data_IF_755495138880
#
_entry.id   IF_755495138880
#
_cell.length_a   1.000
_cell.length_b   1.000
_cell.length_c   1.000
_cell.angle_alpha   90.00
_cell.angle_beta   90.00
_cell.angle_gamma   90.00
#
_symmetry.space_group_name_H-M   'P 1'
#
loop_
_entity.id
_entity.type
_entity.pdbx_description
1 polymer ?
#
# COMPACT_ATOMS: atom_id res chain seq x y z
N UNK A 1 27.36 2.09 6.59
CA UNK A 1 27.60 3.08 6.42
C UNK A 1 28.36 4.17 5.38
N UNK A 2 29.14 2.90 4.58
CA UNK A 2 29.70 3.90 3.37
C UNK A 2 29.91 3.17 2.38
N UNK A 3 29.15 2.04 2.10
CA UNK A 3 28.98 1.59 0.87
C UNK A 3 28.00 1.48 -0.41
N UNK A 4 27.20 2.62 0.20
CA UNK A 4 26.52 3.16 -1.30
C UNK A 4 26.54 3.96 -1.93
N UNK A 5 27.81 4.54 -2.22
CA UNK A 5 28.07 5.61 -2.84
C UNK A 5 28.96 5.85 -3.83
N UNK A 6 28.15 4.46 -5.24
CA UNK A 6 29.00 4.43 -6.13
C UNK A 6 27.59 4.52 -7.30
N UNK A 7 26.90 5.37 -7.37
CA UNK A 7 25.93 5.39 -8.47
C UNK A 7 26.31 5.33 -9.79
N UNK A 8 27.25 5.63 -10.29
CA UNK A 8 28.12 5.79 -11.44
C UNK A 8 28.40 4.51 -12.09
N UNK A 9 28.43 3.19 -11.22
CA UNK A 9 28.43 2.26 -11.77
C UNK A 9 27.45 1.04 -12.40
N UNK A 10 26.58 1.72 -11.89
CA UNK A 10 24.94 1.38 -12.89
C UNK A 10 24.43 1.78 -13.75
N UNK A 11 25.37 2.89 -14.22
CA UNK A 11 24.92 3.36 -15.43
C UNK A 11 26.20 2.85 -16.70
N UNK A 12 27.01 2.42 -16.22
CA UNK A 12 27.43 1.77 -17.18
C UNK A 12 27.19 0.30 -17.41
N UNK A 13 26.23 -0.34 -16.66
CA UNK A 13 25.84 -1.61 -17.68
C UNK A 13 24.58 -1.63 -18.37
N UNK A 14 23.72 -0.30 -18.33
CA UNK A 14 22.66 -0.30 -19.02
C UNK A 14 22.67 0.42 -20.98
N UNK A 15 23.98 0.43 -21.29
CA UNK A 15 24.33 0.41 -22.74
C UNK A 15 23.67 -0.30 -23.63
N UNK A 16 23.49 -1.36 -23.38
CA UNK A 16 22.73 -2.61 -24.52
C UNK A 16 21.31 -2.76 -24.58
N UNK A 17 20.49 -1.64 -24.31
CA UNK A 17 19.12 -1.87 -24.79
C UNK A 17 18.66 -1.13 -25.43
N UNK A 18 17.53 -1.41 -26.84
CA UNK A 18 17.52 -0.44 -27.60
C UNK A 18 15.87 0.46 -26.96
N UNK A 19 16.50 2.09 -27.15
CA UNK A 19 15.45 2.97 -27.08
C UNK A 19 14.36 2.89 -28.06
N UNK A 20 13.04 2.54 -26.79
CA UNK A 20 11.60 3.01 -27.81
C UNK A 20 11.09 4.06 -27.47
N UNK A 21 10.69 5.03 -28.20
CA UNK A 21 10.61 6.78 -27.62
C UNK A 21 8.63 6.38 -27.67
N UNK A 22 8.83 6.20 -26.25
CA UNK A 22 7.45 6.34 -24.99
C UNK A 22 7.73 7.37 -24.62
N UNK A 23 6.44 8.26 -24.56
CA UNK A 23 6.28 9.69 -24.23
C UNK A 23 6.86 9.53 -22.47
N UNK A 24 7.54 8.85 -21.89
CA UNK A 24 7.86 8.44 -20.32
C UNK A 24 9.47 8.98 -20.56
N UNK A 25 9.41 10.00 -19.33
CA UNK A 25 10.68 10.41 -19.14
C UNK A 25 11.90 9.32 -18.76
N UNK A 26 13.10 9.00 -19.63
CA UNK A 26 13.49 7.44 -19.57
C UNK A 26 14.16 7.09 -18.57
N UNK A 27 14.13 8.32 -17.44
CA UNK A 27 14.73 7.96 -16.04
C UNK A 27 13.42 7.20 -14.81
N UNK A 28 12.42 7.57 -15.47
CA UNK A 28 11.10 7.32 -14.54
C UNK A 28 11.29 5.35 -14.97
N UNK A 29 11.30 5.29 -16.52
CA UNK A 29 10.83 3.97 -16.96
C UNK A 29 12.47 3.16 -16.10
N UNK A 30 13.55 3.43 -16.20
CA UNK A 30 14.71 3.05 -15.88
C UNK A 30 14.68 2.67 -14.13
N UNK A 31 14.12 3.70 -13.21
CA UNK A 31 13.78 3.32 -12.02
C UNK A 31 12.69 2.31 -11.54
N UNK A 32 11.64 2.69 -12.61
CA UNK A 32 10.42 1.29 -12.11
C UNK A 32 11.13 0.23 -12.75
N UNK A 33 12.21 0.06 -13.63
CA UNK A 33 12.55 -1.20 -14.12
C UNK A 33 13.71 -1.92 -12.62
N UNK A 34 14.19 -0.65 -12.03
CA UNK A 34 15.32 -1.29 -10.89
C UNK A 34 13.93 -1.37 -9.57
N UNK A 35 12.87 -1.11 -9.65
CA UNK A 35 12.25 -1.29 -8.43
C UNK A 35 11.77 -2.70 -9.03
N UNK A 36 11.98 -3.65 -10.52
CA UNK A 36 11.52 -4.52 -9.85
C UNK A 36 12.60 -6.01 -9.98
N UNK A 37 13.43 -5.51 -9.39
CA UNK A 37 14.75 -6.48 -9.02
C UNK A 37 14.31 -6.28 -7.41
N UNK A 38 13.53 -5.69 -6.94
CA UNK A 38 13.18 -5.95 -5.18
C UNK A 38 11.73 -6.31 -5.38
N UNK A 39 10.68 -6.81 -6.57
CA UNK A 39 9.65 -7.50 -6.50
C UNK A 39 9.97 -9.40 -6.55
N UNK A 40 12.03 -9.46 -6.66
CA UNK A 40 12.31 -10.77 -6.44
C UNK A 40 11.82 -11.20 -4.75
N UNK A 41 11.25 -12.32 -4.47
CA UNK A 41 10.60 -12.87 -2.91
C UNK A 41 12.21 -12.98 -2.31
N UNK A 42 13.26 -13.41 -2.89
CA UNK A 42 14.43 -13.61 -2.82
C UNK A 42 15.35 -12.52 -1.70
N UNK A 43 15.01 -11.77 -2.21
CA UNK A 43 15.35 -9.65 -1.92
C UNK A 43 15.06 -8.99 -0.55
N UNK A 44 13.67 -9.71 -0.76
CA UNK A 44 12.36 -8.95 -0.11
C UNK A 44 11.90 -9.61 0.90
N UNK A 45 11.71 -9.53 2.46
CA UNK A 45 10.85 -9.86 3.32
C UNK A 45 9.82 -9.25 4.02
N UNK A 46 8.89 -9.70 3.84
CA UNK A 46 7.73 -8.93 4.94
C UNK A 46 8.06 -9.09 6.13
N UNK A 47 7.74 -7.88 6.28
CA UNK A 47 8.03 -7.24 7.71
C UNK A 47 6.25 -6.84 8.80
N UNK A 48 5.81 -7.30 9.28
CA UNK A 48 4.38 -6.86 9.75
C UNK A 48 4.81 -5.91 10.50
N UNK A 49 3.96 -4.52 10.92
CA UNK A 49 4.25 -3.98 11.65
C UNK A 49 2.85 -4.10 12.78
N UNK A 50 2.55 -3.25 14.25
CA UNK A 50 1.21 -3.81 14.89
C UNK A 50 1.10 -4.90 15.75
N UNK A 51 1.96 -5.92 15.19
CA UNK A 51 1.80 -7.15 15.34
C UNK A 51 2.82 -7.74 16.94
N UNK A 52 3.90 -7.08 17.54
CA UNK A 52 4.42 -7.65 18.50
C UNK A 52 4.92 -6.44 19.36
N UNK A 53 4.92 -6.59 20.57
CA UNK A 53 5.47 -5.56 21.40
C UNK A 53 6.54 -4.40 20.79
N UNK A 54 7.48 -4.40 19.90
CA UNK A 54 8.06 -3.70 19.57
C UNK A 54 7.59 -2.60 18.74
N UNK A 55 6.70 -3.55 17.86
CA UNK A 55 6.32 -2.87 16.39
C UNK A 55 4.69 -1.72 17.27
N UNK A 56 3.94 -2.33 18.36
CA UNK A 56 2.94 -0.97 19.02
C UNK A 56 3.32 -0.08 19.30
N UNK A 57 4.58 0.83 19.28
CA UNK A 57 4.68 1.74 19.71
C UNK A 57 5.30 2.60 18.31
N UNK A 58 5.55 1.72 17.35
CA UNK A 58 5.90 2.73 16.13
C UNK A 58 4.46 3.73 15.43
N UNK A 59 5.18 4.87 15.30
CA UNK A 59 4.33 5.98 14.69
C UNK A 59 3.58 5.51 13.68
N UNK A 60 2.26 5.24 13.97
CA UNK A 60 1.30 4.82 12.45
C UNK A 60 1.41 5.53 11.24
N UNK A 61 1.72 6.89 11.08
CA UNK A 61 2.20 7.69 9.93
C UNK A 61 3.56 7.46 9.48
N UNK A 62 4.73 6.69 9.98
CA UNK A 62 5.56 6.62 9.58
C UNK A 62 5.52 4.88 9.12
N UNK A 63 5.11 4.07 9.66
CA UNK A 63 4.39 2.74 9.47
C UNK A 63 4.11 3.04 7.52
N UNK A 64 3.29 3.66 8.02
CA UNK A 64 2.28 3.68 6.72
C UNK A 64 2.96 4.53 5.54
N UNK A 65 3.86 5.09 5.96
CA UNK A 65 4.78 5.95 4.88
C UNK A 65 5.77 4.94 4.25
N UNK A 66 6.05 4.19 5.44
CA UNK A 66 7.50 3.00 4.87
C UNK A 66 6.28 1.84 3.96
N UNK A 67 5.63 1.60 4.23
CA UNK A 67 4.47 0.82 3.54
C UNK A 67 4.15 0.95 2.19
N UNK A 68 4.29 2.51 2.06
CA UNK A 68 4.13 3.21 0.66
C UNK A 68 5.60 3.62 -0.67
N UNK A 69 6.44 3.48 0.52
CA UNK A 69 8.01 4.04 -0.24
C UNK A 69 8.81 3.03 -1.14
N UNK A 70 8.36 3.59 -2.46
CA UNK A 70 8.56 2.74 -3.90
C UNK A 70 10.27 2.66 -3.80
N UNK A 71 11.11 1.87 -3.73
CA UNK A 71 12.44 1.56 -4.02
C UNK A 71 13.05 2.46 -5.12
N UNK A 72 13.88 3.32 -5.01
CA UNK A 72 13.99 4.27 -5.97
C UNK A 72 13.59 5.55 -6.99
N UNK A 73 12.32 5.53 -6.09
CA UNK A 73 11.74 6.54 -6.61
C UNK A 73 11.17 7.12 -5.23
N UNK A 74 10.41 6.56 -4.13
CA UNK A 74 9.84 7.42 -2.68
C UNK A 74 10.94 6.55 -1.55
N UNK A 75 11.59 7.76 -1.22
CA UNK A 75 12.45 7.07 0.12
C UNK A 75 11.90 7.54 1.03
N UNK A 76 11.43 6.73 2.13
CA UNK A 76 11.18 7.51 3.68
C UNK A 76 11.67 7.74 4.76
N UNK A 77 11.61 8.32 5.51
CA UNK A 77 12.88 8.23 6.71
C UNK A 77 12.37 9.00 7.88
N UNK A 78 12.18 8.54 9.10
CA UNK A 78 10.77 9.14 10.06
C UNK A 78 11.95 10.38 10.51
N UNK A 79 11.46 11.20 10.66
CA UNK A 79 11.55 12.66 10.77
C UNK A 79 11.56 12.72 12.31
N UNK A 80 10.63 11.80 13.18
CA UNK A 80 10.86 11.45 14.93
C UNK A 80 11.73 10.74 15.47
N UNK A 81 13.14 11.45 16.36
CA UNK A 81 14.27 10.69 16.97
C UNK A 81 14.00 9.49 17.91
N UNK A 82 12.62 9.66 18.22
CA UNK A 82 11.99 8.55 19.15
C UNK A 82 11.69 7.67 18.79
N UNK A 83 11.32 7.51 17.16
CA UNK A 83 11.23 6.32 16.71
C UNK A 83 12.63 5.45 15.71
N UNK A 84 13.83 6.06 15.90
CA UNK A 84 15.07 5.64 15.42
C UNK A 84 15.42 4.41 15.45
N UNK A 85 15.32 4.25 17.33
CA UNK A 85 15.86 3.13 17.91
C UNK A 85 14.72 2.07 17.55
N UNK A 86 13.73 2.54 17.57
CA UNK A 86 12.78 1.37 17.37
C UNK A 86 12.77 0.47 15.90
N UNK A 87 13.25 1.66 14.75
CA UNK A 87 13.00 1.25 13.44
C UNK A 87 14.72 0.16 13.36
N UNK A 88 15.47 1.01 14.02
CA UNK A 88 17.10 0.34 14.39
C UNK A 88 16.51 -1.49 14.31
N UNK A 89 16.29 -1.95 16.07
CA UNK A 89 15.88 -2.65 16.32
C UNK A 89 15.21 -3.34 15.24
N UNK A 90 14.11 -2.82 15.03
CA UNK A 90 13.04 -3.64 13.51
C UNK A 90 14.26 -4.12 12.87
N UNK A 91 14.96 -3.18 12.13
CA UNK A 91 15.91 -4.10 11.32
C UNK A 91 16.92 -5.05 11.38
N UNK A 92 17.48 -4.67 12.76
CA UNK A 92 18.14 -6.04 13.11
C UNK A 92 17.71 -7.32 13.51
N UNK A 93 16.12 -6.72 14.37
CA UNK A 93 15.65 -8.34 14.78
C UNK A 93 15.10 -9.35 13.69
N UNK A 94 14.65 -8.21 12.62
CA UNK A 94 14.12 -9.28 10.86
C UNK A 94 15.42 -9.18 9.71
N UNK A 95 16.29 -9.10 10.11
CA UNK A 95 17.71 -9.39 9.47
C UNK A 95 17.38 -8.24 8.22
N UNK A 96 17.38 -7.13 8.35
CA UNK A 96 16.86 -6.36 6.88
C UNK A 96 17.72 -5.24 6.94
N UNK A 97 18.25 -4.81 5.62
CA UNK A 97 18.73 -3.66 5.70
C UNK A 97 18.37 -2.15 5.46
N UNK A 98 17.21 -2.49 5.37
CA UNK A 98 15.77 -1.02 5.14
C UNK A 98 14.57 -1.92 4.73
N UNK A 99 13.35 -0.42 5.24
CA UNK A 99 12.53 -1.28 4.68
C UNK A 99 12.14 -0.14 3.51
N UNK A 100 10.83 -1.31 2.65
CA UNK A 100 10.15 -0.66 1.40
C UNK A 100 8.79 -1.05 1.45
N UNK A 101 8.63 -0.63 0.50
CA UNK A 101 7.19 -0.59 -0.24
C UNK A 101 6.24 -2.45 0.19
N UNK A 102 5.55 -2.18 0.76
CA UNK A 102 4.51 -3.39 1.06
C UNK A 102 4.62 -4.20 -0.21
N UNK A 103 4.30 -3.95 -1.36
CA UNK A 103 3.76 -4.76 -2.69
C UNK A 103 5.35 -4.77 -3.34
N UNK A 104 6.23 -4.67 -2.73
CA UNK A 104 7.39 -5.27 -3.42
C UNK A 104 7.05 -6.98 -2.73
N UNK A 105 6.97 -6.92 -1.29
CA UNK A 105 6.96 -8.22 -0.83
C UNK A 105 5.91 -8.81 -0.55
N UNK A 106 5.18 -8.25 -0.72
CA UNK A 106 2.99 -9.02 -0.89
C UNK A 106 2.02 -7.78 -1.43
N UNK A 107 1.98 -8.30 -2.77
CA UNK A 107 0.96 -7.51 -3.03
C UNK A 107 -0.49 -8.30 -2.20
N UNK A 108 -1.55 -7.22 -1.81
CA UNK A 108 -2.92 -8.01 -0.68
C UNK A 108 -2.28 -9.23 0.02
N UNK A 109 -1.95 -8.93 1.10
CA UNK A 109 -1.18 -9.70 2.07
C UNK A 109 -2.51 -10.50 3.19
N UNK A 110 -3.18 -11.05 2.19
CA UNK A 110 -4.61 -11.92 3.15
C UNK A 110 -3.73 -13.16 3.56
N UNK A 111 -2.95 -13.84 3.79
CA UNK A 111 -2.59 -14.88 3.89
C UNK A 111 -2.17 -14.21 5.42
N UNK A 112 -1.04 -13.15 5.67
CA UNK A 112 -0.69 -12.65 6.40
C UNK A 112 -1.78 -12.18 7.38
N UNK A 113 -2.63 -11.26 7.08
CA UNK A 113 -4.49 -11.09 7.73
C UNK A 113 -4.62 -12.20 8.52
N UNK A 114 -4.89 -13.57 7.83
CA UNK A 114 -5.81 -14.39 7.89
C UNK A 114 -4.82 -15.10 9.13
N UNK A 115 -3.78 -15.23 9.21
CA UNK A 115 -2.82 -15.83 10.24
C UNK A 115 -2.94 -15.11 11.70
N UNK A 116 -2.74 -13.90 11.42
CA UNK A 116 -3.15 -13.10 12.71
C UNK A 116 -4.46 -13.13 13.19
N UNK A 117 -5.74 -12.96 12.58
CA UNK A 117 -7.02 -13.06 13.05
C UNK A 117 -6.64 -14.89 13.52
N UNK A 118 -6.47 -15.89 12.92
CA UNK A 118 -6.78 -17.49 13.84
C UNK A 118 -5.67 -17.23 14.80
N UNK A 119 -4.55 -16.73 14.91
CA UNK A 119 -4.06 -16.69 16.39
C UNK A 119 -4.52 -15.53 17.33
N UNK A 120 -5.99 -15.15 17.06
CA UNK A 120 -6.38 -14.66 18.40
C UNK A 120 -6.42 -12.55 17.86
N UNK A 121 -5.29 -12.11 17.56
CA UNK A 121 -5.18 -11.06 18.14
C UNK A 121 -6.14 -10.17 17.83
N UNK A 122 -7.00 -10.16 17.21
CA UNK A 122 -8.17 -9.47 16.83
C UNK A 122 -9.67 -9.56 17.48
N UNK A 123 -8.98 -10.47 18.86
CA UNK A 123 -10.59 -11.24 19.80
C UNK A 123 -11.28 -11.77 19.15
N UNK A 124 -11.78 -11.65 18.09
CA UNK A 124 -12.21 -12.90 17.19
C UNK A 124 -11.63 -13.87 15.94
N UNK A 125 -11.95 -15.18 16.13
CA UNK A 125 -11.70 -15.60 14.34
C UNK A 125 -12.11 -15.22 13.39
N UNK A 126 -13.67 -14.93 13.97
CA UNK A 126 -14.52 -15.01 12.21
C UNK A 126 -14.51 -13.86 11.76
N UNK A 127 -13.55 -13.65 10.64
CA UNK A 127 -13.28 -12.40 9.77
C UNK A 127 -13.51 -12.86 8.51
N UNK A 128 -13.78 -11.81 7.78
CA UNK A 128 -14.31 -11.55 6.33
C UNK A 128 -12.76 -10.84 5.97
N UNK A 129 -12.86 -11.78 4.47
CA UNK A 129 -11.43 -11.59 3.92
C UNK A 129 -11.26 -11.11 2.84
N UNK A 130 -11.70 -9.67 2.40
CA UNK A 130 -11.74 -8.99 0.99
C UNK A 130 -10.86 -8.05 0.59
N UNK A 131 -10.08 -8.86 -0.17
CA UNK A 131 -9.09 -8.71 -1.45
C UNK A 131 -9.34 -7.56 -2.69
N UNK A 132 -8.11 -6.44 -2.25
CA UNK A 132 -8.50 -5.59 -3.69
C UNK A 132 -6.98 -5.23 -4.30
N UNK A 133 -7.56 -5.46 -5.49
CA UNK A 133 -6.23 -5.94 -6.57
C UNK A 133 -6.29 -4.58 -7.39
N UNK A 134 -5.50 -3.57 -7.29
CA UNK A 134 -5.24 -2.49 -8.19
C UNK A 134 -3.74 -2.77 -9.22
N UNK A 135 -3.38 -4.05 -8.91
CA UNK A 135 -1.85 -4.12 -9.79
C UNK A 135 -1.92 -5.32 -10.78
N UNK A 136 -3.40 -5.70 -11.12
CA UNK A 136 -3.43 -6.44 -12.03
C UNK A 136 -3.25 -6.29 -13.36
N UNK A 137 -2.52 -7.29 -14.29
CA UNK A 137 -2.27 -6.83 -15.35
C UNK A 137 -3.20 -6.32 -16.33
N UNK A 138 -3.05 -5.12 -17.01
CA UNK A 138 -3.95 -4.46 -17.97
C UNK A 138 -3.58 -4.28 -19.43
N UNK A 139 -4.02 -4.74 -20.12
CA UNK A 139 -3.82 -4.69 -21.90
C UNK A 139 -3.56 -3.07 -22.20
N UNK A 140 -2.91 -2.40 -21.70
CA UNK A 140 -2.82 -0.75 -22.45
C UNK A 140 -1.19 -0.80 -23.23
N UNK A 141 -1.37 -0.51 -24.56
CA UNK A 141 -0.14 -0.75 -25.58
C UNK A 141 1.04 0.29 -24.72
N UNK A 142 0.41 1.18 -24.51
CA UNK A 142 1.83 2.16 -23.81
C UNK A 142 2.05 1.63 -22.63
N UNK A 143 1.94 0.71 -22.08
CA UNK A 143 2.55 0.29 -20.84
C UNK A 143 2.89 -1.08 -20.94
N UNK A 144 3.31 -2.14 -22.30
CA UNK A 144 3.70 -2.92 -22.75
C UNK A 144 4.89 -3.52 -21.88
N UNK A 145 5.84 -2.69 -21.69
CA UNK A 145 7.01 -2.89 -21.20
C UNK A 145 6.77 -3.33 -19.49
N UNK A 146 5.75 -2.44 -18.98
CA UNK A 146 5.89 -2.99 -17.52
C UNK A 146 5.04 -4.65 -17.23
N UNK A 147 4.76 -5.22 -18.38
CA UNK A 147 3.87 -6.56 -18.15
C UNK A 147 4.83 -7.56 -17.68
N UNK A 148 6.32 -7.99 -17.39
CA UNK A 148 7.15 -8.64 -16.67
C UNK A 148 6.76 -8.42 -14.88
N UNK A 149 6.72 -7.07 -14.72
CA UNK A 149 6.49 -6.59 -13.11
C UNK A 149 5.14 -6.97 -12.48
N UNK A 150 3.97 -6.68 -13.88
CA UNK A 150 3.18 -7.02 -13.20
C UNK A 150 2.74 -8.47 -13.24
N UNK A 151 3.26 -9.08 -14.30
CA UNK A 151 3.14 -10.61 -13.89
C UNK A 151 3.88 -11.16 -13.21
N UNK A 152 4.87 -10.68 -12.34
CA UNK A 152 5.44 -11.18 -11.35
C UNK A 152 4.80 -10.89 -10.11
N UNK A 153 4.00 -9.61 -10.20
CA UNK A 153 3.31 -9.66 -9.22
C UNK A 153 2.02 -10.27 -8.47
N UNK A 154 1.68 -10.93 -9.81
CA UNK A 154 0.36 -12.00 -10.18
C UNK A 154 0.38 -12.88 -9.26
N UNK A 155 2.09 -13.41 -9.52
CA UNK A 155 2.60 -14.92 -8.73
C UNK A 155 2.63 -14.75 -7.14
N UNK A 156 2.18 -13.31 -6.69
CA UNK A 156 2.42 -13.25 -5.16
C UNK A 156 1.00 -13.27 -5.04
N UNK A 157 0.11 -13.21 -5.96
CA UNK A 157 -1.72 -12.89 -5.77
C UNK A 157 -2.15 -14.94 -5.75
N UNK A 158 -1.34 -15.86 -6.47
CA UNK A 158 -1.43 -16.89 -6.35
C UNK A 158 -1.45 -17.38 -4.95
N UNK A 159 -0.57 -17.21 -4.50
CA UNK A 159 -0.42 -17.43 -3.03
C UNK A 159 -1.60 -17.07 -2.18
N UNK A 160 -2.08 -16.05 -1.74
CA UNK A 160 -3.07 -15.30 -1.24
C UNK A 160 -4.74 -15.69 -1.86
N UNK A 161 -4.55 -16.32 -2.86
CA UNK A 161 -5.84 -16.90 -3.50
C UNK A 161 -6.64 -17.99 -2.50
N UNK A 162 -5.75 -18.41 -1.54
CA UNK A 162 -6.62 -19.58 -0.80
C UNK A 162 -6.96 -19.12 0.58
N UNK A 163 -6.89 -17.99 0.93
CA UNK A 163 -7.12 -17.11 2.17
C UNK A 163 -8.37 -16.12 2.06
N UNK A 164 -8.85 -15.87 0.83
CA UNK A 164 -9.47 -14.75 0.61
C UNK A 164 -10.79 -15.33 0.09
N UNK A 165 -11.80 -14.44 0.71
CA UNK A 165 -13.51 -14.87 0.53
C UNK A 165 -13.82 -14.33 -0.29
N UNK A 166 -13.11 -13.12 -1.22
CA UNK A 166 -13.62 -12.60 -2.23
C UNK A 166 -12.72 -11.47 -2.55
N UNK A 167 -12.51 -10.89 -3.94
CA UNK A 167 -11.50 -10.94 -4.83
C UNK A 167 -12.24 -9.27 -6.16
N UNK A 168 -11.79 -8.11 -5.39
CA UNK A 168 -12.39 -7.21 -6.38
C UNK A 168 -11.06 -6.93 -7.14
N UNK A 169 -11.03 -7.14 -8.42
CA UNK A 169 -9.94 -6.37 -9.36
C UNK A 169 -10.54 -5.19 -10.16
N UNK A 170 -9.94 -4.11 -9.86
CA UNK A 170 -9.86 -2.77 -10.34
C UNK A 170 -9.77 -2.64 -11.85
N UNK A 171 -11.09 -2.00 -12.51
CA UNK A 171 -10.59 -1.73 -13.81
C UNK A 171 -11.29 -0.64 -14.01
N UNK A 172 -10.78 0.43 -14.83
CA UNK A 172 -9.51 0.57 -15.08
C UNK A 172 -8.66 1.23 -14.30
N UNK A 173 -7.34 0.83 -14.08
CA UNK A 173 -6.43 1.84 -13.05
C UNK A 173 -5.92 2.69 -13.67
N UNK A 174 -4.73 3.67 -12.64
CA UNK A 174 -4.18 4.42 -13.65
C UNK A 174 -2.51 3.89 -13.62
N UNK A 175 -2.28 3.81 -15.00
CA UNK A 175 -0.57 3.61 -14.68
C UNK A 175 0.37 4.04 -13.75
N UNK A 176 1.04 3.01 -13.25
CA UNK A 176 2.18 3.00 -11.99
C UNK A 176 2.98 3.95 -12.66
N UNK A 177 3.53 4.65 -13.90
CA UNK A 177 4.33 5.29 -14.39
C UNK A 177 4.08 6.69 -14.09
N UNK A 178 2.73 6.98 -13.76
CA UNK A 178 1.98 8.40 -13.12
C UNK A 178 2.13 8.29 -11.85
N UNK A 179 3.29 8.31 -11.45
CA UNK A 179 3.67 8.45 -9.72
C UNK A 179 2.86 10.06 -8.82
N UNK A 180 3.01 10.77 -9.82
CA UNK A 180 2.19 12.41 -9.08
C UNK A 180 1.04 12.48 -10.33
N UNK A 181 -0.27 11.84 -9.88
CA UNK A 181 -1.35 11.62 -10.81
C UNK A 181 -2.13 13.44 -10.80
N UNK A 182 -2.64 13.99 -11.73
CA UNK A 182 -3.39 14.80 -11.49
C UNK A 182 -4.68 14.72 -10.82
N UNK A 183 -5.10 15.83 -10.13
CA UNK A 183 -6.74 15.45 -9.61
C UNK A 183 -7.53 14.93 -10.05
N UNK A 184 -7.72 15.36 -11.82
CA UNK A 184 -8.84 14.65 -12.39
C UNK A 184 -8.45 13.24 -12.72
N UNK A 185 -7.36 13.15 -12.81
CA UNK A 185 -6.94 11.64 -12.76
C UNK A 185 -6.95 10.95 -11.69
N UNK A 186 -6.92 11.17 -10.25
CA UNK A 186 -7.45 11.26 -9.18
C UNK A 186 -8.70 10.57 -9.34
N UNK A 187 -9.81 11.82 -9.45
CA UNK A 187 -10.97 11.49 -9.26
C UNK A 187 -11.45 10.50 -10.31
N UNK A 188 -11.21 10.31 -11.47
CA UNK A 188 -11.18 9.16 -12.23
C UNK A 188 -11.04 7.83 -11.99
N UNK A 189 -9.51 7.81 -11.76
CA UNK A 189 -9.49 6.31 -10.58
C UNK A 189 -10.68 5.96 -8.89
N UNK A 190 -10.89 7.36 -8.67
CA UNK A 190 -11.77 7.09 -7.89
C UNK A 190 -12.73 6.55 -8.28
N UNK A 191 -13.87 6.89 -9.12
CA UNK A 191 -14.93 6.31 -10.20
C UNK A 191 -15.05 5.30 -10.69
N UNK A 192 -13.63 4.67 -11.10
CA UNK A 192 -13.25 3.73 -11.03
C UNK A 192 -13.39 2.43 -10.48
N UNK A 193 -12.81 2.78 -9.46
CA UNK A 193 -13.08 2.17 -8.12
C UNK A 193 -14.35 1.94 -7.25
N UNK A 194 -15.29 3.20 -7.17
CA UNK A 194 -16.49 2.95 -7.01
C UNK A 194 -17.49 2.06 -7.66
N UNK A 195 -17.12 2.49 -9.24
CA UNK A 195 -18.10 0.85 -9.81
C UNK A 195 -17.41 -0.38 -9.70
N UNK A 196 -16.00 -0.48 -9.59
CA UNK A 196 -15.72 -2.12 -9.75
C UNK A 196 -15.92 -2.76 -8.38
N UNK A 197 -16.08 -1.94 -7.79
CA UNK A 197 -16.83 -2.56 -6.28
C UNK A 197 -18.27 -2.51 -5.85
N UNK A 198 -19.24 -1.86 -6.37
CA UNK A 198 -20.43 -1.83 -6.90
C UNK A 198 -20.87 -3.13 -6.92
N UNK A 199 -20.42 -3.78 -7.77
CA UNK A 199 -21.21 -5.26 -8.27
C UNK A 199 -20.67 -6.35 -7.27
N UNK A 200 -19.73 -5.91 -6.50
CA UNK A 200 -19.50 -6.79 -4.96
C UNK A 200 -20.17 -6.83 -4.06
N UNK A 201 -20.81 -5.31 -4.21
CA UNK A 201 -21.46 -4.87 -2.56
C UNK A 201 -22.48 -5.64 -2.17
N UNK A 202 -23.36 -6.53 -3.50
CA UNK A 202 -24.35 -6.87 -2.56
C UNK A 202 -24.25 -8.63 -2.24
N UNK A 203 -22.54 -9.26 -2.29
CA UNK A 203 -22.11 -10.17 -1.96
C UNK A 203 -21.53 -9.61 -1.02
N UNK A 204 -20.44 -8.71 -0.61
CA UNK A 204 -19.88 -8.00 0.46
C UNK A 204 -21.09 -8.25 2.01
N UNK A 205 -22.04 -7.65 1.25
CA UNK A 205 -23.08 -7.31 2.60
C UNK A 205 -23.93 -8.34 2.88
N UNK A 206 -23.34 -9.34 2.00
CA UNK A 206 -24.23 -10.70 2.43
C UNK A 206 -22.96 -11.39 3.44
N UNK A 207 -21.71 -11.45 3.00
CA UNK A 207 -21.11 -11.71 3.94
C UNK A 207 -20.61 -11.46 5.25
N UNK A 208 -21.22 -9.63 5.34
CA UNK A 208 -21.15 -9.22 6.72
C UNK A 208 -22.88 -9.43 7.43
N UNK A 209 -22.90 -10.31 7.11
CA UNK A 209 -24.52 -10.44 7.88
C UNK A 209 -24.08 -10.65 9.05
N UNK A 210 -24.94 -11.31 10.11
CA UNK A 210 -24.48 -12.34 11.42
C UNK A 210 -25.50 -13.39 10.98
N UNK A 211 -24.23 -14.27 10.48
CA UNK A 211 -24.51 -15.82 10.91
C UNK A 211 -24.79 -16.33 12.26
N UNK A 212 -26.28 -16.62 12.36
CA UNK A 212 -26.80 -17.23 13.80
C UNK A 212 -26.70 -18.80 13.50
N UNK A 213 -26.03 -19.56 14.49
CA UNK A 213 -26.00 -20.91 14.39
C UNK A 213 -26.98 -21.35 15.73
N UNK A 214 -27.90 -21.76 15.30
CA UNK A 214 -29.17 -22.24 16.50
C UNK A 214 -28.67 -23.47 17.16
N UNK A 215 -28.05 -23.08 18.30
CA UNK A 215 -27.45 -24.09 19.29
C UNK A 215 -28.51 -23.70 20.61
N UNK A 216 -29.56 -23.72 20.73
CA UNK A 216 -30.63 -24.28 21.63
C UNK A 216 -30.97 -22.81 22.52
N UNK A 217 -30.08 -21.99 22.51
CA UNK A 217 -30.28 -20.64 23.36
C UNK A 217 -29.09 -19.34 22.37
N UNK A 218 -29.49 -18.30 22.30
CA UNK A 218 -28.75 -17.15 21.77
C UNK A 218 -28.12 -16.86 22.86
N UNK A 219 -26.63 -16.25 21.99
CA UNK A 219 -25.71 -15.01 23.17
C UNK A 219 -26.19 -14.06 22.41
N UNK A 220 -26.22 -12.94 23.42
CA UNK A 220 -27.23 -11.76 23.96
C UNK A 220 -25.44 -10.93 22.75
N UNK A 221 -25.78 -10.45 21.36
CA UNK A 221 -25.42 -9.57 20.74
C UNK A 221 -25.50 -8.77 21.58
N UNK A 222 -24.38 -7.75 21.74
CA UNK A 222 -24.70 -6.65 22.91
C UNK A 222 -24.94 -5.67 21.42
N UNK A 223 -25.85 -4.49 21.77
CA UNK A 223 -26.37 -3.57 20.64
C UNK A 223 -25.32 -2.89 19.88
N UNK A 224 -25.30 -3.32 18.06
CA UNK A 224 -24.44 -2.77 17.26
C UNK A 224 -24.00 -1.12 17.46
N UNK A 225 -22.87 -0.95 17.98
CA UNK A 225 -22.91 0.56 17.72
C UNK A 225 -23.04 1.31 16.47
N UNK A 226 -23.79 2.51 16.43
CA UNK A 226 -24.43 2.38 14.61
C UNK A 226 -22.64 2.97 14.54
N UNK A 227 -22.58 2.23 12.93
CA UNK A 227 -21.27 3.21 12.49
C UNK A 227 -21.45 4.97 12.10
N UNK A 228 -21.09 5.36 12.44
CA UNK A 228 -20.32 6.42 11.58
C UNK A 228 -20.15 6.83 10.41
N UNK A 229 -20.83 6.49 9.38
CA UNK A 229 -20.38 6.76 7.86
C UNK A 229 -19.00 7.63 7.82
N UNK A 230 -18.09 7.29 7.60
CA UNK A 230 -16.95 7.88 7.15
C UNK A 230 -17.39 8.50 5.96
N UNK A 231 -17.79 9.87 5.85
CA UNK A 231 -18.01 10.73 4.46
C UNK A 231 -16.78 10.75 4.29
N UNK A 232 -15.65 10.13 3.43
CA UNK A 232 -14.30 10.73 2.79
C UNK A 232 -15.00 12.24 2.56
N UNK A 233 -13.80 13.05 3.10
CA UNK A 233 -13.94 14.23 2.60
C UNK A 233 -13.26 14.75 0.94
N UNK A 234 -13.75 15.67 -0.10
CA UNK A 234 -13.62 15.48 -1.18
C UNK A 234 -11.52 15.76 -1.07
N UNK A 235 -10.90 15.65 -1.84
CA UNK A 235 -9.38 15.62 -2.36
C UNK A 235 -9.02 17.02 -2.04
N UNK A 236 -9.12 17.92 -2.21
CA UNK A 236 -8.97 19.23 -2.59
C UNK A 236 -9.37 19.61 -1.00
N UNK A 237 -10.12 19.33 -0.03
CA UNK A 237 -10.57 19.57 1.52
C UNK A 237 -9.29 19.01 1.99
N UNK A 238 -8.79 17.84 1.99
CA UNK A 238 -7.76 17.15 2.39
C UNK A 238 -6.27 17.83 1.92
N UNK A 239 -5.96 18.12 0.95
CA UNK A 239 -4.93 19.12 0.01
C UNK A 239 -5.02 20.56 1.43
N UNK A 240 -6.54 21.00 0.71
CA UNK A 240 -6.28 22.54 1.95
C UNK A 240 -5.92 22.47 3.13
N UNK A 241 -6.49 20.78 3.87
CA UNK A 241 -5.90 20.89 5.26
C UNK A 241 -4.65 20.59 5.52
N UNK A 242 -4.12 19.91 4.62
CA UNK A 242 -2.29 19.93 5.10
C UNK A 242 -1.58 20.82 4.43
N UNK A 243 -1.86 21.75 3.47
CA UNK A 243 -1.49 23.40 3.08
C UNK A 243 -1.27 23.98 4.27
N UNK A 244 -2.33 23.73 5.23
CA UNK A 244 -2.91 24.91 6.49
C UNK A 244 -1.58 24.99 7.20
N UNK A 245 -0.99 26.28 7.76
CA UNK A 245 0.07 26.32 8.74
C UNK A 245 0.00 25.52 9.94
N UNK A 246 0.64 24.51 10.39
CA UNK A 246 0.63 23.74 10.99
C UNK A 246 0.59 24.42 12.84
N UNK A 247 1.42 24.97 12.90
CA UNK A 247 1.68 26.23 14.19
C UNK A 247 1.27 27.31 14.19
N UNK A 248 0.95 28.06 15.34
CA UNK A 248 0.29 29.55 15.64
C UNK A 248 1.67 30.25 14.87
N UNK A 249 2.73 30.18 14.70
CA UNK A 249 3.31 31.29 14.46
C UNK A 249 3.68 31.26 12.84
N UNK A 250 3.28 30.45 12.39
CA UNK A 250 3.63 30.59 11.06
C UNK A 250 1.50 31.52 10.35
N UNK A 251 0.65 30.86 11.26
CA UNK A 251 -0.62 31.35 10.77
C UNK A 251 -0.57 32.90 11.63
N UNK A 252 0.27 33.14 12.32
CA UNK A 252 0.44 35.03 12.75
C UNK A 252 1.44 35.42 11.42
N UNK A 253 2.30 34.85 11.07
CA UNK A 253 2.84 35.51 9.55
C UNK A 253 2.28 35.93 8.72
N UNK A 254 1.54 35.16 8.28
CA UNK A 254 0.92 34.82 6.70
C UNK A 254 -0.78 35.94 7.02
N UNK A 255 -0.92 36.39 8.00
CA UNK A 255 -1.72 37.54 8.51
C UNK A 255 -1.06 38.73 8.52
N UNK A 256 0.08 38.56 8.62
CA UNK A 256 0.76 40.28 8.84
C UNK A 256 1.59 40.58 7.20
N UNK A 257 1.90 39.48 6.71
CA UNK A 257 2.60 39.50 5.78
C UNK A 257 2.07 39.65 4.53
N UNK A 258 0.89 40.67 4.10
CA UNK A 258 -0.04 40.80 2.61
C UNK A 258 0.81 42.22 2.06
#
# INVERSE_FOLDING_TARGET
>A
PSRFRRPELAVLQMRALPFLPIWIDPQVAARLWQVSAFIDVRVVKPVLVGGDELTRDLNVVDAASFSAAIPGVLHHESSDPEMWPLLDELCARTDVAALVDGGAASNVPVEQAWKRVRDGRLGTRNACYLAFDCFHPQWDPRHLWLMPIAQAVQVQMIRNFPYLDHLVRFEPTLSPANLAPSPAAIDRATRWGRRSVEDALGLISALLQPIWWEADRPVEAGAPNRPVRPVAAPMDTVLAANRAPRNRWARWRDRHVT
#
